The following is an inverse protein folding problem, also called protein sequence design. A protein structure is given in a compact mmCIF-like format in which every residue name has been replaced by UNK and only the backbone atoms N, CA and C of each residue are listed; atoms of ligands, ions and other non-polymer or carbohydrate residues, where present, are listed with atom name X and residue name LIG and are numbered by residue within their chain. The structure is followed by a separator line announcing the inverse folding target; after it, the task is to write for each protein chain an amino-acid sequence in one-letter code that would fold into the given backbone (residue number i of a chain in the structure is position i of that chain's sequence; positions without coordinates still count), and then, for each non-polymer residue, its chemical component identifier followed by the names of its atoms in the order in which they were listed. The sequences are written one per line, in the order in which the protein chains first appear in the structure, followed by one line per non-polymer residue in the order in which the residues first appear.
data_IF_368622407653
#
_entry.id   IF_368622407653
#
_cell.length_a   1.000
_cell.length_b   1.000
_cell.length_c   1.000
_cell.angle_alpha   90.00
_cell.angle_beta   90.00
_cell.angle_gamma   90.00
#
_symmetry.space_group_name_H-M   'P 1'
#
loop_
_entity.id
_entity.type
_entity.pdbx_description
1 polymer ?
#
# COMPACT_ATOMS: atom_id res chain seq x y z
N UNK A 1 56.67 -11.04 2.59
CA UNK A 1 56.07 -10.16 1.44
C UNK A 1 54.60 -10.85 0.60
N UNK A 2 53.62 -11.04 1.50
CA UNK A 2 52.56 -11.98 1.00
C UNK A 2 51.22 -11.14 1.22
N UNK A 3 50.73 -10.60 -0.49
CA UNK A 3 49.57 -10.15 -0.15
C UNK A 3 48.08 -10.47 -0.35
N UNK A 4 47.52 -10.23 1.15
CA UNK A 4 46.24 -10.23 0.98
C UNK A 4 45.10 -10.02 0.35
N UNK A 5 44.54 -11.10 -0.39
CA UNK A 5 43.51 -11.03 -1.72
C UNK A 5 42.41 -10.45 -0.46
N UNK A 6 41.77 -9.86 -0.23
CA UNK A 6 41.00 -9.48 0.54
C UNK A 6 39.47 -9.16 -0.89
N UNK A 7 38.57 -10.38 -0.35
CA UNK A 7 37.55 -10.95 -1.14
C UNK A 7 36.74 -9.70 -1.46
N UNK A 8 36.01 -9.79 -2.38
CA UNK A 8 34.60 -8.90 -2.44
C UNK A 8 33.09 -9.78 -2.01
N UNK A 9 32.88 -10.09 -0.78
CA UNK A 9 31.56 -10.32 -0.25
C UNK A 9 30.76 -9.58 0.37
N UNK A 10 30.12 -8.62 -0.29
CA UNK A 10 29.26 -7.56 -0.52
C UNK A 10 28.28 -6.84 -1.07
N UNK A 11 28.15 -7.43 -2.31
CA UNK A 11 27.26 -6.98 -3.63
C UNK A 11 26.11 -8.28 -3.56
N UNK A 12 26.30 -9.45 -3.04
CA UNK A 12 25.29 -9.98 -3.17
C UNK A 12 23.65 -10.03 -2.41
N UNK A 13 24.16 -9.00 -1.22
CA UNK A 13 23.47 -8.49 0.19
C UNK A 13 22.64 -7.53 0.03
N UNK A 14 22.90 -6.98 -1.42
CA UNK A 14 21.65 -5.58 -1.45
C UNK A 14 20.32 -5.64 -1.98
N UNK A 15 20.42 -6.86 -2.41
CA UNK A 15 19.17 -6.98 -3.71
C UNK A 15 18.27 -7.65 -2.28
N UNK A 16 18.59 -8.10 -1.57
CA UNK A 16 17.20 -8.65 -0.20
C UNK A 16 16.65 -8.24 0.36
N UNK A 17 16.97 -6.65 0.08
CA UNK A 17 16.69 -5.94 1.42
C UNK A 17 15.72 -4.48 0.93
N UNK A 18 15.06 -4.65 -0.25
CA UNK A 18 13.81 -4.03 -0.44
C UNK A 18 12.63 -4.00 0.62
N UNK A 19 11.62 -2.90 1.02
CA UNK A 19 10.52 -3.03 1.79
C UNK A 19 9.69 -3.75 0.73
N UNK A 20 8.43 -4.57 1.51
CA UNK A 20 7.56 -4.56 0.34
C UNK A 20 6.59 -2.89 0.69
N UNK A 21 6.41 -2.21 0.00
CA UNK A 21 5.82 -1.09 -0.07
C UNK A 21 4.48 -0.94 -0.14
N UNK A 22 3.28 -0.87 1.40
CA UNK A 22 1.57 -0.45 1.20
C UNK A 22 1.61 0.71 0.96
N UNK A 23 1.09 1.15 -0.65
CA UNK A 23 0.89 1.98 -0.97
C UNK A 23 -0.47 2.75 -1.00
N UNK A 24 -0.98 3.75 -0.46
CA UNK A 24 -2.77 4.75 -0.94
C UNK A 24 -2.52 5.27 -2.36
N UNK A 25 -3.44 5.10 -2.99
CA UNK A 25 -3.43 4.91 -4.22
C UNK A 25 -4.19 6.80 -4.41
N UNK A 26 -4.75 6.88 -3.46
CA UNK A 26 -5.48 8.00 -2.65
C UNK A 26 -7.35 7.74 -3.51
N UNK A 27 -7.90 8.67 -3.90
CA UNK A 27 -9.60 8.59 -3.65
C UNK A 27 -10.10 8.45 -5.27
N UNK A 28 -9.09 8.12 -6.28
CA UNK A 28 -9.24 8.01 -7.34
C UNK A 28 -8.69 8.74 -8.34
N UNK A 29 -8.81 9.94 -8.38
CA UNK A 29 -8.60 10.97 -9.37
C UNK A 29 -6.37 11.14 -8.90
N UNK A 30 -6.09 11.07 -10.17
CA UNK A 30 -4.20 10.48 -10.51
C UNK A 30 -3.72 11.75 -9.74
N UNK A 31 -3.84 13.24 -9.97
CA UNK A 31 -3.19 14.27 -9.19
C UNK A 31 -3.45 14.21 -7.81
N UNK A 32 -4.08 13.79 -7.26
CA UNK A 32 -4.25 13.14 -5.67
C UNK A 32 -3.26 12.30 -5.25
N UNK A 33 -2.22 11.57 -5.96
CA UNK A 33 -1.59 10.90 -5.58
C UNK A 33 -0.25 11.44 -5.01
N UNK A 34 0.00 10.88 -3.94
CA UNK A 34 0.73 11.32 -3.37
C UNK A 34 2.33 11.33 -4.14
N UNK A 35 3.58 12.39 -4.08
CA UNK A 35 4.51 12.28 -5.14
C UNK A 35 5.27 11.03 -4.29
N UNK A 36 5.46 10.69 -3.20
CA UNK A 36 6.22 8.97 -2.49
C UNK A 36 5.23 7.80 -3.05
N UNK A 37 4.14 8.20 -3.37
CA UNK A 37 3.00 6.77 -4.01
C UNK A 37 3.45 7.14 -5.62
N UNK A 38 3.87 7.93 -6.24
CA UNK A 38 4.20 7.72 -7.78
C UNK A 38 5.09 7.53 -7.77
N UNK A 39 6.71 7.75 -7.25
CA UNK A 39 7.26 7.03 -6.82
C UNK A 39 8.26 5.97 -6.72
N UNK A 40 7.35 5.40 -5.98
CA UNK A 40 7.50 3.63 -5.64
C UNK A 40 6.85 3.23 -6.73
N UNK A 41 5.47 3.18 -7.07
CA UNK A 41 4.66 2.93 -8.22
C UNK A 41 6.00 3.02 -9.31
N UNK A 42 6.38 4.41 -10.16
CA UNK A 42 7.18 4.19 -11.01
C UNK A 42 8.73 2.98 -11.17
N UNK A 43 9.47 2.75 -9.43
CA UNK A 43 10.28 2.27 -9.10
C UNK A 43 9.68 0.58 -9.46
N UNK A 44 8.22 0.01 -9.19
CA UNK A 44 7.69 -1.57 -9.19
C UNK A 44 8.53 -2.23 -10.06
N UNK A 45 8.92 -3.35 -9.88
CA UNK A 45 9.23 -4.90 -10.27
C UNK A 45 7.77 -5.57 -10.24
N UNK A 46 7.22 -5.58 -8.79
CA UNK A 46 5.99 -6.17 -8.42
C UNK A 46 4.60 -5.42 -8.23
N UNK A 47 3.62 -5.27 -9.18
CA UNK A 47 1.97 -4.50 -8.51
C UNK A 47 1.26 -5.25 -7.86
N UNK A 48 0.78 -5.47 -6.76
CA UNK A 48 -0.44 -5.75 -6.67
C UNK A 48 -1.87 -4.94 -5.81
N UNK A 49 -2.79 -5.30 -6.80
CA UNK A 49 -3.83 -4.72 -6.22
C UNK A 49 -5.55 -4.93 -6.90
N UNK A 50 -5.89 -4.51 -5.90
CA UNK A 50 -7.57 -4.46 -5.74
C UNK A 50 -8.27 -3.61 -6.79
N UNK A 51 -8.20 -4.56 -8.38
CA UNK A 51 -8.69 -3.70 -9.61
C UNK A 51 -9.73 -3.00 -9.93
N UNK A 52 -11.37 -3.45 -8.61
CA UNK A 52 -12.85 -2.52 -8.70
C UNK A 52 -12.28 -1.75 -7.94
N UNK A 53 -11.63 -1.48 -7.32
CA UNK A 53 -11.47 -0.02 -6.31
C UNK A 53 -10.15 0.70 -6.56
N UNK A 54 -9.03 0.81 -7.64
CA UNK A 54 -8.40 1.42 -8.26
C UNK A 54 -7.79 1.99 -9.28
N UNK A 55 -7.76 2.85 -9.89
CA UNK A 55 -8.38 3.93 -11.21
C UNK A 55 -6.81 3.37 -12.06
N UNK A 56 -7.06 2.91 -13.23
CA UNK A 56 -6.54 2.48 -14.40
C UNK A 56 -5.03 3.26 -14.80
N UNK A 57 -5.26 4.72 -14.46
CA UNK A 57 -4.59 5.39 -14.46
C UNK A 57 -3.17 5.27 -13.45
N UNK A 58 -3.79 5.31 -12.55
CA UNK A 58 -2.51 5.03 -11.08
C UNK A 58 -1.72 3.88 -11.58
N UNK A 59 -2.38 2.92 -11.92
CA UNK A 59 -1.54 1.37 -12.20
C UNK A 59 -0.38 1.49 -13.26
N UNK A 60 -1.54 2.51 -14.67
CA UNK A 60 -0.61 2.79 -15.62
C UNK A 60 1.22 3.22 -15.15
N UNK A 61 1.48 4.38 -14.02
CA UNK A 61 2.50 4.42 -13.55
C UNK A 61 3.63 3.33 -13.26
N UNK A 62 3.63 2.44 -12.84
CA UNK A 62 4.46 1.26 -12.85
C UNK A 62 4.79 1.09 -14.26
N UNK A 63 6.21 0.40 -14.64
CA UNK A 63 7.06 0.08 -15.44
C UNK A 63 5.88 -1.27 -16.34
N UNK A 64 6.18 -0.70 -17.94
CA UNK A 64 5.69 -2.30 -18.82
C UNK A 64 5.99 -3.62 -18.10
N UNK A 65 7.54 -3.35 -18.14
CA UNK A 65 7.97 -4.74 -17.54
C UNK A 65 7.76 -5.57 -16.39
N UNK A 66 6.81 -4.77 -15.18
CA UNK A 66 6.27 -4.41 -14.28
C UNK A 66 5.39 -5.80 -14.48
N UNK A 67 5.56 -6.83 -13.18
CA UNK A 67 4.73 -7.88 -12.87
C UNK A 67 3.41 -7.21 -12.24
N UNK A 68 1.95 -7.15 -12.92
CA UNK A 68 0.65 -6.94 -12.71
C UNK A 68 -0.66 -8.13 -11.79
N UNK A 69 -0.79 -8.19 -10.71
CA UNK A 69 -1.20 -8.97 -10.05
C UNK A 69 -2.23 -8.64 -9.68
N UNK A 70 -3.56 -8.84 -9.91
CA UNK A 70 -4.73 -8.62 -9.18
C UNK A 70 -5.53 -9.52 -8.20
N UNK A 71 -5.51 -8.46 -6.76
CA UNK A 71 -5.90 -9.90 -6.13
C UNK A 71 -7.92 -9.23 -5.52
N UNK A 72 -8.39 -8.80 -6.43
CA UNK A 72 -10.03 -9.23 -6.30
C UNK A 72 -10.64 -10.28 -5.78
N UNK A 73 -10.31 -11.49 -6.71
CA UNK A 73 -10.35 -12.57 -6.27
C UNK A 73 -9.75 -13.44 -5.21
N UNK A 74 -8.45 -12.91 -4.76
CA UNK A 74 -7.49 -13.10 -3.66
C UNK A 74 -8.35 -13.37 -2.31
N UNK A 75 -7.67 -14.31 -1.71
CA UNK A 75 -8.01 -14.43 -0.30
C UNK A 75 -6.49 -13.67 0.56
N UNK A 76 -6.76 -13.23 1.77
CA UNK A 76 -5.21 -12.63 2.09
C UNK A 76 -4.54 -13.64 2.51
N UNK A 77 -4.83 -15.17 2.72
CA UNK A 77 -3.81 -15.98 3.01
C UNK A 77 -3.11 -16.69 1.33
N UNK A 78 -3.82 -16.01 0.22
CA UNK A 78 -2.78 -16.22 -0.74
C UNK A 78 -2.39 -14.88 -1.52
N UNK A 79 -2.61 -13.92 -0.77
CA UNK A 79 -2.41 -12.80 -1.09
C UNK A 79 -0.58 -12.66 -0.45
N UNK A 80 -0.60 -12.87 0.84
CA UNK A 80 0.94 -13.06 2.13
C UNK A 80 1.60 -13.96 1.46
N UNK A 81 1.70 -15.16 0.80
CA UNK A 81 2.80 -15.78 0.27
C UNK A 81 3.15 -14.99 -1.23
N UNK A 82 1.94 -14.49 -1.68
CA UNK A 82 3.12 -13.78 -3.12
C UNK A 82 3.89 -12.29 -2.62
N UNK A 83 3.44 -11.72 -1.65
CA UNK A 83 4.46 -10.86 -1.06
C UNK A 83 6.06 -11.33 -0.91
N UNK A 84 5.70 -11.99 -0.07
CA UNK A 84 6.88 -12.83 0.41
C UNK A 84 7.96 -13.27 -0.50
N UNK A 85 6.83 -14.05 -1.48
CA UNK A 85 8.15 -15.10 -2.79
C UNK A 85 8.12 -13.77 -3.58
N UNK A 86 8.10 -13.02 -4.07
CA UNK A 86 8.18 -11.47 -4.66
C UNK A 86 9.64 -10.84 -4.40
N UNK A 87 9.11 -10.61 -3.14
CA UNK A 87 10.37 -10.02 -2.36
C UNK A 87 11.19 -10.66 -2.10
N UNK A 88 11.92 -11.87 -1.35
CA UNK A 88 12.60 -13.13 -1.43
C UNK A 88 13.92 -13.06 -2.96
N UNK A 89 12.87 -12.53 -3.95
CA UNK A 89 13.63 -12.80 -5.78
C UNK A 89 13.95 -11.21 -5.51
N UNK A 90 14.06 -10.82 -4.69
CA UNK A 90 14.61 -8.94 -4.83
C UNK A 90 13.67 -8.39 -5.72
N UNK A 91 12.74 -8.56 -5.89
CA UNK A 91 11.67 -7.57 -6.09
C UNK A 91 11.31 -6.21 -5.65
N UNK A 92 11.07 -5.24 -6.03
CA UNK A 92 10.48 -3.94 -6.10
C UNK A 92 8.75 -4.10 -5.76
N UNK A 93 8.50 -4.36 -4.55
CA UNK A 93 7.19 -5.32 -4.32
C UNK A 93 6.60 -4.09 -3.99
N UNK A 94 5.32 -3.18 -4.47
CA UNK A 94 4.36 -2.51 -4.40
C UNK A 94 2.65 -3.39 -4.17
N UNK A 95 2.18 -2.94 -2.85
CA UNK A 95 0.88 -3.32 -2.73
C UNK A 95 -0.09 -1.87 -2.49
N UNK A 96 -0.39 -1.88 -3.25
CA UNK A 96 -1.70 -0.52 -3.71
C UNK A 96 -2.72 -0.49 -2.94
N UNK A 97 -3.20 0.06 -2.36
CA UNK A 97 -4.70 -0.03 -1.77
C UNK A 97 -5.94 1.38 -1.99
N UNK A 98 -6.72 1.54 -2.50
CA UNK A 98 -7.70 2.73 -2.67
C UNK A 98 -7.40 3.50 -1.53
N UNK A 99 -7.84 4.75 -1.50
CA UNK A 99 -7.87 5.81 -0.89
C UNK A 99 -6.13 6.09 -0.07
N UNK A 100 -6.16 5.84 1.62
CA UNK A 100 -5.40 6.18 2.67
C UNK A 100 -5.12 4.19 2.78
N UNK A 101 -3.81 3.83 3.06
CA UNK A 101 -3.62 2.28 3.54
C UNK A 101 -3.98 2.72 4.96
N UNK A 102 -4.31 3.04 5.45
CA UNK A 102 -4.62 3.11 7.51
C UNK A 102 -6.13 3.17 7.13
N UNK A 103 -7.00 3.44 6.55
CA UNK A 103 -8.24 2.97 6.92
C UNK A 103 -8.67 2.00 5.85
N UNK A 104 -9.43 1.17 6.59
CA UNK A 104 -10.21 -0.18 6.25
C UNK A 104 -9.42 -1.42 5.35
N UNK A 105 -7.86 -1.02 5.22
CA UNK A 105 -7.25 -1.18 4.22
C UNK A 105 -6.57 -2.83 4.51
N UNK A 106 -7.11 -3.28 6.05
CA UNK A 106 -6.27 -4.88 6.33
C UNK A 106 -4.90 -4.93 5.99
N UNK A 107 -4.25 -4.23 6.49
CA UNK A 107 -2.67 -3.91 6.49
C UNK A 107 -2.20 -4.77 7.39
N UNK A 108 -2.59 -4.38 8.85
CA UNK A 108 -1.88 -5.12 9.99
C UNK A 108 -1.73 -6.39 9.62
N UNK A 109 -2.29 -7.28 9.42
CA UNK A 109 -2.35 -8.78 9.40
C UNK A 109 -0.99 -8.83 8.24
N UNK A 110 -1.20 -8.70 7.03
CA UNK A 110 -0.03 -8.34 6.02
C UNK A 110 1.35 -7.82 7.23
N UNK A 111 1.14 -6.86 7.40
CA UNK A 111 3.09 -6.35 8.03
C UNK A 111 3.08 -7.68 9.33
N UNK A 112 2.09 -7.77 9.82
CA UNK A 112 2.67 -8.82 10.90
C UNK A 112 3.28 -10.31 10.12
N UNK A 113 2.33 -10.97 9.35
CA UNK A 113 2.94 -11.66 8.55
C UNK A 113 4.27 -11.43 7.39
N UNK A 114 4.67 -10.28 6.88
CA UNK A 114 5.99 -9.71 6.29
C UNK A 114 7.14 -9.84 7.54
N UNK A 115 6.84 -9.05 8.74
CA UNK A 115 7.71 -9.08 9.92
C UNK A 115 8.45 -10.32 10.22
N UNK A 116 7.27 -11.37 10.49
CA UNK A 116 7.16 -12.77 11.01
C UNK A 116 8.29 -13.52 9.80
N UNK A 117 7.78 -12.68 9.01
CA UNK A 117 8.95 -13.35 7.55
C UNK A 117 10.46 -12.59 7.16
N UNK A 118 10.55 -12.34 8.42
CA UNK A 118 11.86 -11.01 8.21
C UNK A 118 11.69 -10.23 6.88
N UNK A 119 10.78 -9.72 6.78
CA UNK A 119 10.42 -8.88 5.17
C UNK A 119 9.99 -7.21 5.62
N UNK A 120 10.99 -6.32 5.47
CA UNK A 120 10.90 -4.79 5.34
C UNK A 120 9.51 -4.58 5.40
N UNK A 121 8.87 -3.16 5.88
CA UNK A 121 7.68 -2.96 5.07
C UNK A 121 8.26 -1.44 5.91
N UNK A 122 7.63 -0.66 4.47
CA UNK A 122 7.44 0.49 4.18
C UNK A 122 5.52 0.64 4.06
N UNK A 123 5.47 1.65 4.93
CA UNK A 123 3.40 2.59 4.40
C UNK A 123 3.77 3.91 4.13
N UNK A 124 3.39 3.83 2.95
CA UNK A 124 3.09 5.29 2.14
C UNK A 124 1.74 5.67 2.23
N UNK A 125 1.33 6.80 2.95
CA UNK A 125 0.05 6.90 3.01
C UNK A 125 -0.94 7.67 1.59
N UNK A 126 -2.13 7.74 1.55
CA UNK A 126 -2.76 8.19 0.33
C UNK A 126 -4.17 9.21 0.91
N UNK A 127 -4.36 9.70 0.39
CA UNK A 127 -5.61 11.02 0.42
C UNK A 127 -6.80 10.03 0.58
N UNK A 128 -7.36 9.80 1.43
CA UNK A 128 -8.77 9.32 1.96
C UNK A 128 -9.94 10.16 1.18
N UNK A 129 -10.97 9.28 0.85
CA UNK A 129 -12.07 9.28 0.39
C UNK A 129 -13.11 10.80 0.83
N UNK A 130 -12.84 10.78 2.20
CA UNK A 130 -13.45 11.31 2.90
C UNK A 130 -12.91 13.17 2.81
N UNK A 131 -11.53 13.02 2.64
CA UNK A 131 -11.22 14.66 2.66
C UNK A 131 -11.03 15.08 1.22
N UNK A 132 -11.39 14.14 -0.06
CA UNK A 132 -11.57 14.51 -1.12
C UNK A 132 -12.56 14.99 -1.60
N UNK A 133 -13.65 14.14 -0.49
CA UNK A 133 -15.52 14.39 -1.07
C UNK A 133 -15.40 16.15 -0.27
N UNK A 134 -14.81 16.46 0.68
CA UNK A 134 -14.93 17.93 1.37
C UNK A 134 -14.22 18.77 0.77
N UNK A 135 -12.97 18.55 0.19
CA UNK A 135 -12.31 19.27 -0.97
C UNK A 135 -13.20 19.49 -2.38
N UNK A 136 -14.08 18.68 -2.62
CA UNK A 136 -14.99 18.47 -3.74
C UNK A 136 -16.37 19.25 -3.47
N UNK A 137 -16.59 19.28 -2.22
CA UNK A 137 -17.87 20.72 -1.67
C UNK A 137 -17.29 21.73 -1.17
N UNK A 138 -16.01 21.95 -1.19
CA UNK A 138 -14.98 23.13 -1.07
C UNK A 138 -15.75 23.40 0.71
N UNK A 139 -15.81 22.39 1.55
CA UNK A 139 -16.14 22.29 2.84
C UNK A 139 -14.86 22.10 4.15
N UNK A 140 -15.02 22.77 4.97
CA UNK A 140 -14.22 21.99 6.13
C UNK A 140 -15.28 21.23 6.76
N UNK A 141 -14.44 20.03 7.37
CA UNK A 141 -15.21 19.49 8.00
C UNK A 141 -15.19 20.00 9.40
N UNK A 142 -14.45 20.47 9.94
CA UNK A 142 -14.56 21.35 11.77
C UNK A 142 -14.87 22.28 11.46
N UNK A 143 -15.86 22.79 12.61
CA UNK A 143 -16.28 24.15 12.40
C UNK A 143 -16.02 24.84 14.10
N UNK A 144 -14.91 25.86 14.24
CA UNK A 144 -14.59 26.56 15.08
C UNK A 144 -15.84 27.22 16.42
N UNK A 145 -16.08 26.48 17.66
CA UNK A 145 -16.67 27.04 18.34
C UNK A 145 -18.72 25.65 17.87
N UNK A 146 -18.62 25.15 16.88
CA UNK A 146 -19.59 24.36 16.49
C UNK A 146 -19.60 23.02 16.82
N UNK A 147 -18.22 22.59 15.87
CA UNK A 147 -17.72 20.81 15.82
C UNK A 147 -16.40 20.71 15.11
N UNK A 148 -15.91 20.02 16.13
CA UNK A 148 -14.48 19.63 16.13
C UNK A 148 -13.93 18.29 16.35
N UNK A 149 -14.92 17.51 16.08
CA UNK A 149 -15.09 15.82 16.24
C UNK A 149 -15.35 15.50 14.89
N UNK A 150 -14.56 14.02 14.33
CA UNK A 150 -14.72 13.84 13.08
C UNK A 150 -14.92 12.21 13.80
N UNK A 151 -16.53 11.73 13.44
CA UNK A 151 -15.86 9.99 13.09
C UNK A 151 -16.02 9.30 12.14
N UNK A 152 -15.03 8.27 11.90
CA UNK A 152 -15.14 7.40 10.49
C UNK A 152 -15.93 6.46 10.96
N UNK A 153 -16.77 5.60 10.63
CA UNK A 153 -17.62 4.67 10.46
C UNK A 153 -17.73 4.08 9.28
N UNK A 154 -17.87 2.69 8.83
CA UNK A 154 -18.36 1.87 7.83
C UNK A 154 -19.95 1.27 8.14
N UNK A 155 -20.70 1.47 7.11
CA UNK A 155 -21.56 -0.04 7.06
C UNK A 155 -21.19 -0.93 7.02
N UNK A 156 -22.06 -2.01 7.31
CA UNK A 156 -21.98 -3.75 7.84
C UNK A 156 -21.79 -3.48 5.53
N UNK A 157 -20.64 -4.62 5.25
CA UNK A 157 -21.03 -5.13 4.05
C UNK A 157 -19.99 -6.20 3.75
N UNK A 158 -19.28 -7.29 3.04
CA UNK A 158 -18.98 -8.40 3.17
C UNK A 158 -18.29 -9.05 4.31
N UNK A 159 -17.85 -7.79 5.10
CA UNK A 159 -16.69 -7.82 6.23
C UNK A 159 -17.89 -7.57 7.27
N UNK A 160 -18.81 -8.33 8.34
CA UNK A 160 -19.61 -7.92 9.58
C UNK A 160 -18.82 -6.53 10.16
N UNK A 161 -19.72 -5.23 10.69
CA UNK A 161 -19.01 -4.71 11.69
C UNK A 161 -19.28 -5.18 13.04
N UNK A 162 -18.10 -4.47 14.12
CA UNK A 162 -18.76 -5.27 15.52
C UNK A 162 -19.86 -4.72 16.37
N UNK A 163 -20.60 -5.37 16.88
CA UNK A 163 -21.70 -4.56 17.03
C UNK A 163 -21.68 -3.72 17.95
N UNK A 164 -20.90 -3.49 18.69
CA UNK A 164 -20.47 -2.40 19.58
C UNK A 164 -20.24 -1.08 18.69
N UNK A 165 -20.47 -1.44 17.52
CA UNK A 165 -19.75 -0.47 16.30
C UNK A 165 -20.67 0.28 15.21
N UNK A 166 -21.90 -1.18 15.67
CA UNK A 166 -22.93 -0.41 14.41
C UNK A 166 -23.73 0.95 14.87
N UNK A 167 -23.51 1.76 13.51
CA UNK A 167 -23.86 3.19 13.99
C UNK A 167 -25.82 3.30 13.42
#
# INVERSE_FOLDING_TARGET
MVEATTTRASDSNQHLNHPVCFVGAGPGASDLLTLRAADRLRQADVLLWTDSLVCPQITALAPDACERIRTSTLTLEEVIPLLIDRQRRGAKVVRLHDGDTALYSAINEQICALNDADIPVEVVPGVSAYQAAAAGLSSELTIPGVVQTIVLGRAGGRTGVPRSEEL
#
